data_IF_282225231685
#
_entry.id   IF_282225231685
#
_cell.length_a   1.000
_cell.length_b   1.000
_cell.length_c   1.000
_cell.angle_alpha   90.00
_cell.angle_beta   90.00
_cell.angle_gamma   90.00
#
_symmetry.space_group_name_H-M   'P 1'
#
loop_
_entity.id
_entity.type
_entity.pdbx_description
1 polymer ?
#
# COMPACT_ATOMS: atom_id res chain seq x y z
N UNK A 1 11.63 -11.08 -6.93
CA UNK A 1 11.27 -9.48 -6.41
C UNK A 1 11.06 -8.30 -5.56
N UNK A 2 11.29 -7.03 -5.58
CA UNK A 2 11.61 -6.66 -4.43
C UNK A 2 10.22 -5.35 -4.84
N UNK A 3 9.45 -5.27 -3.72
CA UNK A 3 8.34 -4.27 -3.82
C UNK A 3 8.07 -3.23 -2.29
N UNK A 4 8.18 -2.37 -2.82
CA UNK A 4 7.82 -1.71 -1.76
C UNK A 4 6.46 -0.28 -1.61
N UNK A 5 5.83 -0.63 -0.61
CA UNK A 5 4.64 0.26 -0.50
C UNK A 5 3.91 1.14 0.53
N UNK A 6 3.72 2.41 0.44
CA UNK A 6 3.78 3.25 1.70
C UNK A 6 2.44 3.57 1.51
N UNK A 7 1.62 3.64 2.69
CA UNK A 7 0.58 4.15 3.02
C UNK A 7 0.38 5.61 2.94
N UNK A 8 0.39 6.73 2.41
CA UNK A 8 0.45 8.24 2.47
C UNK A 8 -1.28 8.32 2.63
N UNK A 9 -1.41 8.96 3.94
CA UNK A 9 -2.56 8.82 4.35
C UNK A 9 -2.60 10.36 5.20
N UNK A 10 -1.59 10.83 5.61
CA UNK A 10 -1.65 11.55 6.75
C UNK A 10 -2.42 11.44 8.03
N UNK A 11 -3.21 12.64 8.47
CA UNK A 11 -4.10 12.42 9.34
C UNK A 11 -5.18 11.78 9.53
N UNK A 12 -5.92 11.42 7.88
CA UNK A 12 -6.59 10.65 7.49
C UNK A 12 -6.87 9.46 7.95
N UNK A 13 -5.57 9.06 8.45
CA UNK A 13 -5.43 7.51 8.66
C UNK A 13 -5.47 7.56 10.00
N UNK A 14 -5.10 8.79 11.03
CA UNK A 14 -4.90 8.26 12.53
C UNK A 14 -6.18 9.23 12.80
N UNK A 15 -6.78 10.01 12.51
CA UNK A 15 -7.87 10.59 13.19
C UNK A 15 -8.85 9.64 13.99
N UNK A 16 -9.01 8.47 13.86
CA UNK A 16 -9.94 7.67 14.78
C UNK A 16 -9.43 7.57 15.93
N UNK A 17 -8.49 7.04 15.63
CA UNK A 17 -7.37 6.51 16.94
C UNK A 17 -6.35 7.64 17.49
N UNK A 18 -6.33 9.10 17.15
CA UNK A 18 -5.04 9.38 18.11
C UNK A 18 -5.71 10.90 17.47
N UNK A 19 -5.40 12.03 18.56
CA UNK A 19 -6.08 13.24 18.50
C UNK A 19 -4.93 14.08 17.80
N UNK A 20 -5.19 14.74 16.83
CA UNK A 20 -4.07 15.59 16.02
C UNK A 20 -2.99 15.97 17.00
N UNK A 21 -2.97 16.98 18.16
CA UNK A 21 -2.13 17.22 19.06
C UNK A 21 -1.14 15.85 19.14
N UNK A 22 -0.94 14.91 19.36
CA UNK A 22 -0.43 13.90 19.76
C UNK A 22 0.01 13.42 18.61
N UNK A 23 0.18 13.83 17.35
CA UNK A 23 0.80 13.10 16.20
C UNK A 23 1.33 14.50 15.26
N UNK A 24 0.95 15.75 15.42
CA UNK A 24 1.40 16.35 14.89
C UNK A 24 2.78 16.64 13.76
N UNK A 25 3.86 16.25 14.97
CA UNK A 25 5.14 16.09 15.07
C UNK A 25 5.33 15.26 13.72
N UNK A 26 5.09 14.45 13.95
CA UNK A 26 4.93 12.95 13.30
C UNK A 26 4.10 13.68 11.79
N UNK A 27 3.17 14.27 11.61
CA UNK A 27 2.36 14.68 10.59
C UNK A 27 3.50 15.61 9.63
N UNK A 28 3.97 16.72 10.40
CA UNK A 28 4.33 17.71 9.87
C UNK A 28 6.30 16.85 9.49
N UNK A 29 6.68 15.97 10.06
CA UNK A 29 8.12 15.90 9.81
C UNK A 29 7.38 14.76 8.26
N UNK A 30 6.76 14.46 8.26
CA UNK A 30 6.09 13.51 7.06
C UNK A 30 6.41 14.32 5.58
N UNK A 31 6.41 15.53 5.69
CA UNK A 31 7.10 16.89 4.47
C UNK A 31 8.37 16.54 4.40
N UNK A 32 9.11 16.51 5.51
CA UNK A 32 10.73 16.52 5.40
C UNK A 32 10.99 15.11 4.88
N UNK A 33 10.48 13.84 5.39
CA UNK A 33 10.53 12.85 5.25
C UNK A 33 10.26 12.30 3.73
N UNK A 34 9.53 12.58 2.64
CA UNK A 34 8.64 12.20 1.79
C UNK A 34 9.84 12.40 0.52
N UNK A 35 10.37 13.67 0.36
CA UNK A 35 11.72 13.86 -0.54
C UNK A 35 12.39 13.44 -0.36
N UNK A 36 12.77 13.23 1.11
CA UNK A 36 14.29 12.42 1.32
C UNK A 36 14.19 10.88 0.91
N UNK A 37 13.26 10.01 1.24
CA UNK A 37 12.61 8.98 0.58
C UNK A 37 12.74 8.76 -0.89
N UNK A 38 11.90 10.18 -1.67
CA UNK A 38 12.04 9.98 -3.57
C UNK A 38 13.67 10.19 -3.82
N UNK A 39 14.85 10.93 -2.73
CA UNK A 39 15.85 11.04 -3.33
C UNK A 39 16.39 9.51 -2.89
N UNK A 40 15.89 9.04 -2.01
CA UNK A 40 16.90 7.37 -1.93
C UNK A 40 16.30 6.69 -2.27
N UNK A 41 15.13 6.49 -3.32
CA UNK A 41 14.52 5.70 -4.19
C UNK A 41 15.17 5.76 -5.67
N UNK A 42 15.33 7.26 -5.81
CA UNK A 42 16.27 7.38 -7.24
C UNK A 42 17.50 6.94 -7.13
N UNK A 43 18.39 7.33 -6.01
CA UNK A 43 19.87 6.75 -5.78
C UNK A 43 19.75 5.21 -5.85
N UNK A 44 19.08 4.34 -5.20
CA UNK A 44 18.53 2.68 -5.41
C UNK A 44 18.33 2.37 -6.47
N UNK A 45 17.31 3.60 -7.34
CA UNK A 45 16.28 2.69 -8.60
C UNK A 45 15.55 1.84 -8.01
N UNK A 46 14.99 2.31 -6.91
CA UNK A 46 13.24 1.65 -6.13
C UNK A 46 12.05 2.38 -6.78
N UNK A 47 11.27 0.63 -7.28
CA UNK A 47 10.13 1.24 -8.05
C UNK A 47 9.38 1.08 -6.38
N UNK A 48 8.58 2.01 -6.59
CA UNK A 48 7.39 2.35 -5.32
C UNK A 48 6.24 2.93 -5.48
N UNK A 49 5.48 1.74 -4.87
CA UNK A 49 3.71 2.51 -5.16
C UNK A 49 3.37 3.20 -3.72
N UNK A 50 3.18 4.05 -3.88
CA UNK A 50 2.53 5.00 -2.86
C UNK A 50 0.79 5.36 -2.92
N UNK A 51 0.26 4.35 -2.02
CA UNK A 51 -0.85 3.93 -1.69
C UNK A 51 -1.52 5.43 -0.85
N UNK A 52 -2.46 6.46 -1.71
CA UNK A 52 -2.48 7.81 -0.87
C UNK A 52 -4.19 7.86 -0.94
N UNK A 53 -4.01 8.37 -0.24
CA UNK A 53 -5.94 9.00 0.63
C UNK A 53 -6.63 9.96 -0.71
N UNK A 54 -7.48 9.71 -1.19
CA UNK A 54 -8.30 10.59 -2.40
C UNK A 54 -8.16 12.08 -1.57
N UNK A 55 -8.32 12.34 -0.75
CA UNK A 55 -8.54 13.42 0.70
C UNK A 55 -7.33 14.56 0.26
N UNK A 56 -6.05 13.47 0.21
CA UNK A 56 -4.97 14.59 0.38
C UNK A 56 -4.53 15.04 -1.30
N UNK A 57 -5.42 14.68 -1.99
CA UNK A 57 -5.27 15.39 -3.49
C UNK A 57 -5.22 17.10 -3.75
N UNK A 58 -6.78 17.16 -2.58
CA UNK A 58 -7.37 18.58 -2.79
C UNK A 58 -6.32 19.68 -2.62
N UNK A 59 -6.71 21.09 -3.23
CA UNK A 59 -5.82 21.98 -3.21
C UNK A 59 -6.30 23.09 -1.68
N UNK A 60 -7.69 23.23 -1.68
CA UNK A 60 -8.37 23.81 -0.73
C UNK A 60 -9.74 22.93 -0.19
N UNK A 61 -10.05 23.72 0.98
CA UNK A 61 -10.98 23.33 1.50
C UNK A 61 -12.85 23.45 0.47
N UNK A 62 -12.71 24.32 -0.16
CA UNK A 62 -13.73 24.17 -1.61
C UNK A 62 -13.65 23.50 -2.63
N UNK A 63 -12.84 22.99 -3.06
CA UNK A 63 -12.67 22.34 -3.74
C UNK A 63 -12.72 20.60 -3.00
N UNK A 64 -12.46 20.47 -1.93
CA UNK A 64 -12.56 19.29 -1.80
C UNK A 64 -13.77 18.72 -1.05
N UNK A 65 -14.53 20.00 -0.54
CA UNK A 65 -16.08 19.64 -0.49
C UNK A 65 -17.18 19.68 -1.74
N UNK A 66 -16.36 19.90 -2.72
CA UNK A 66 -17.16 19.73 -4.48
C UNK A 66 -16.88 18.36 -5.14
N UNK A 67 -15.75 17.67 -4.33
CA UNK A 67 -15.35 16.63 -5.07
C UNK A 67 -15.73 15.27 -3.54
N UNK A 68 -16.52 15.78 -2.75
CA UNK A 68 -17.31 14.95 -2.17
C UNK A 68 -18.02 13.80 -2.66
N UNK A 69 -17.98 12.68 -2.64
CA UNK A 69 -18.49 11.28 -3.04
C UNK A 69 -20.46 12.00 -2.09
N UNK A 70 -21.61 11.56 -3.31
CA UNK A 70 -23.22 11.52 -2.11
C UNK A 70 -23.14 10.61 -1.31
N UNK A 71 -23.10 9.57 -1.76
CA UNK A 71 -23.23 8.31 -1.38
C UNK A 71 -21.33 7.87 0.01
N UNK A 72 -22.07 8.08 1.44
CA UNK A 72 -21.05 7.57 2.12
C UNK A 72 -21.19 6.73 3.32
N UNK A 73 -20.53 5.98 3.61
CA UNK A 73 -20.54 4.93 4.99
C UNK A 73 -21.56 5.54 5.86
N UNK A 74 -22.52 4.96 6.28
CA UNK A 74 -22.78 5.28 7.72
C UNK A 74 -22.26 4.64 8.73
N UNK A 75 -21.20 4.14 9.22
CA UNK A 75 -20.48 3.59 10.51
C UNK A 75 -20.99 3.37 11.43
N UNK A 76 -21.47 2.48 12.29
CA UNK A 76 -22.39 2.18 13.34
C UNK A 76 -21.07 3.37 14.38
N UNK A 77 -19.93 3.37 14.54
CA UNK A 77 -19.11 4.25 15.57
C UNK A 77 -18.89 5.00 14.18
N UNK A 78 -19.28 6.73 14.90
CA UNK A 78 -19.19 7.99 14.05
C UNK A 78 -17.70 8.43 13.91
N UNK A 79 -16.48 7.75 14.32
CA UNK A 79 -15.55 8.03 14.59
C UNK A 79 -14.46 7.54 13.52
N UNK A 80 -14.93 6.33 12.87
CA UNK A 80 -14.58 6.33 11.32
C UNK A 80 -14.61 6.78 10.36
N UNK A 81 -16.20 7.62 10.48
CA UNK A 81 -16.27 8.45 9.16
C UNK A 81 -15.64 9.69 9.46
N UNK A 82 -14.69 10.45 8.40
CA UNK A 82 -14.06 11.22 8.07
C UNK A 82 -14.93 12.83 7.99
N UNK A 83 -16.24 12.19 7.25
CA UNK A 83 -16.86 13.51 6.44
C UNK A 83 -17.62 14.39 7.98
N UNK A 84 -17.55 13.94 9.58
CA UNK A 84 -18.27 13.96 10.53
C UNK A 84 -17.34 15.86 10.85
N UNK A 85 -15.94 15.45 11.22
CA UNK A 85 -15.27 16.49 11.33
C UNK A 85 -14.64 17.87 10.08
N UNK A 86 -14.78 17.74 8.87
CA UNK A 86 -14.56 18.55 7.59
C UNK A 86 -14.84 19.39 7.83
N UNK A 87 -15.47 20.42 8.47
CA UNK A 87 -15.99 21.53 8.80
C UNK A 87 -14.83 22.36 9.64
N UNK A 88 -14.27 21.53 10.17
CA UNK A 88 -12.97 21.58 11.09
C UNK A 88 -11.58 21.74 10.70
N UNK A 89 -11.32 20.91 9.40
CA UNK A 89 -9.97 21.76 8.72
C UNK A 89 -9.65 23.06 8.17
N UNK A 90 -8.45 23.74 7.78
CA UNK A 90 -7.93 24.14 7.37
C UNK A 90 -8.60 24.64 6.37
N UNK A 91 -8.58 25.54 5.59
CA UNK A 91 -8.74 26.09 4.13
C UNK A 91 -7.93 25.55 3.25
N UNK A 92 -6.49 25.35 3.43
CA UNK A 92 -5.95 24.76 2.37
C UNK A 92 -4.08 24.10 2.92
N UNK A 93 -3.19 23.25 1.99
CA UNK A 93 -2.56 22.73 2.56
C UNK A 93 -1.28 24.12 3.51
N UNK A 94 -1.47 25.17 3.24
CA UNK A 94 -0.41 25.68 3.97
C UNK A 94 -1.03 26.33 5.53
N UNK A 95 -2.53 26.49 5.69
CA UNK A 95 -3.23 26.59 6.99
C UNK A 95 -2.96 25.24 7.62
N UNK A 96 -2.87 24.00 7.03
CA UNK A 96 -3.56 22.30 7.24
C UNK A 96 -2.92 21.61 6.74
N UNK A 97 -1.50 21.45 7.02
CA UNK A 97 -0.65 21.06 6.53
C UNK A 97 -0.89 19.24 6.69
N UNK A 98 -2.05 19.25 7.37
CA UNK A 98 -1.86 17.65 8.13
C UNK A 98 -3.67 16.89 7.67
N UNK A 99 -4.07 17.82 6.41
CA UNK A 99 -5.44 17.08 5.54
C UNK A 99 -4.73 17.12 4.48
N UNK A 100 -4.20 18.34 3.77
CA UNK A 100 -3.84 18.70 2.28
C UNK A 100 -2.29 18.12 1.98
N UNK A 101 -2.09 17.45 1.04
CA UNK A 101 -0.94 17.48 0.15
C UNK A 101 -0.38 17.36 -1.13
N UNK A 102 -1.34 17.88 -1.68
CA UNK A 102 -0.90 18.35 -3.13
C UNK A 102 0.28 18.32 -3.60
N UNK A 103 1.58 19.58 -2.96
CA UNK A 103 2.91 19.92 -3.22
C UNK A 103 3.99 18.41 -3.19
N UNK A 104 3.16 17.27 -2.08
CA UNK A 104 4.28 16.24 -2.28
C UNK A 104 3.59 15.54 -3.21
N UNK A 105 2.74 15.18 -3.38
CA UNK A 105 1.78 14.33 -4.26
C UNK A 105 2.45 14.84 -6.13
N UNK A 106 2.66 15.92 -5.82
CA UNK A 106 3.19 16.56 -7.55
C UNK A 106 4.92 16.04 -7.21
N UNK A 107 5.54 16.34 -6.32
CA UNK A 107 6.90 15.67 -6.02
C UNK A 107 6.76 14.45 -6.40
N UNK A 108 5.98 13.38 -5.62
CA UNK A 108 6.29 11.86 -6.01
C UNK A 108 5.78 11.33 -7.39
N UNK A 109 4.71 12.61 -7.83
CA UNK A 109 4.44 11.98 -9.82
C UNK A 109 5.88 12.54 -10.06
N UNK A 110 6.61 13.33 -10.19
CA UNK A 110 7.79 13.71 -10.58
C UNK A 110 8.71 12.90 -10.17
N UNK A 111 9.02 12.46 -9.41
CA UNK A 111 10.20 11.06 -9.69
C UNK A 111 9.61 10.41 -10.28
N UNK A 112 10.76 9.24 -11.12
CA UNK A 112 10.59 8.53 -12.20
C UNK A 112 10.13 7.54 -11.31
N UNK A 113 9.72 6.03 -11.77
CA UNK A 113 9.58 4.91 -11.30
C UNK A 113 9.06 4.61 -9.53
N UNK A 114 7.79 5.99 -9.80
CA UNK A 114 6.69 6.41 -8.40
C UNK A 114 5.23 5.95 -9.05
N UNK A 115 4.65 4.62 -8.74
CA UNK A 115 3.27 4.64 -8.64
C UNK A 115 2.51 5.36 -7.88
N UNK A 116 1.36 5.89 -8.10
CA UNK A 116 0.25 6.46 -7.38
C UNK A 116 -1.31 5.24 -7.54
N UNK A 117 -0.83 4.36 -6.20
CA UNK A 117 -2.24 3.35 -6.24
C UNK A 117 -3.05 4.42 -5.45
N UNK A 118 -4.43 4.02 -5.20
CA UNK A 118 -5.44 4.23 -4.46
C UNK A 118 -5.16 3.40 -2.77
N UNK A 119 -5.54 4.44 -1.97
CA UNK A 119 -5.96 4.17 -0.32
C UNK A 119 -7.75 4.73 0.02
N UNK A 120 -8.39 4.57 -1.34
CA UNK A 120 -9.58 4.51 -0.84
C UNK A 120 -9.40 6.33 -0.97
N UNK A 121 -10.89 6.82 -1.42
CA UNK A 121 -10.97 8.29 -1.32
C UNK A 121 -11.12 8.81 0.35
N UNK A 122 -11.73 8.39 0.92
CA UNK A 122 -12.03 8.70 2.45
C UNK A 122 -11.16 8.18 3.68
N UNK A 123 -10.24 6.89 3.09
CA UNK A 123 -9.99 5.83 4.20
C UNK A 123 -10.71 5.20 4.73
N UNK A 124 -11.45 4.93 3.65
CA UNK A 124 -12.66 3.86 3.61
C UNK A 124 -12.46 2.53 4.65
N UNK A 125 -13.33 2.32 5.36
CA UNK A 125 -13.08 1.16 6.24
C UNK A 125 -13.44 -0.06 5.83
N UNK A 126 -13.00 -0.98 5.21
CA UNK A 126 -13.93 -1.79 4.40
C UNK A 126 -14.70 -3.33 5.31
N UNK A 127 -14.43 -3.30 6.57
CA UNK A 127 -14.48 -4.31 7.28
C UNK A 127 -15.54 -4.04 9.12
N UNK A 128 -15.55 -2.84 8.96
CA UNK A 128 -16.51 -1.56 9.78
C UNK A 128 -18.13 -2.21 9.31
N UNK A 129 -18.69 -2.41 10.89
CA UNK A 129 -19.95 -2.15 10.56
C UNK A 129 -20.80 -0.67 10.36
N UNK A 130 -21.90 -0.68 9.74
CA UNK A 130 -22.40 0.50 9.18
C UNK A 130 -22.01 0.91 7.61
N UNK A 131 -21.05 0.43 7.05
CA UNK A 131 -20.70 0.18 5.77
C UNK A 131 -21.46 -0.55 4.67
N UNK A 132 -20.97 -0.35 3.49
CA UNK A 132 -21.69 -1.01 2.49
C UNK A 132 -21.08 -0.63 1.20
N UNK A 133 -21.21 -1.77 -0.18
CA UNK A 133 -20.74 -1.38 -1.43
C UNK A 133 -20.97 -0.40 -2.23
N UNK A 134 -22.29 0.10 -1.75
CA UNK A 134 -22.85 1.46 -2.66
C UNK A 134 -22.08 2.49 -2.15
N UNK A 135 -21.42 2.77 -1.24
CA UNK A 135 -20.65 3.60 -0.24
C UNK A 135 -19.31 3.26 -0.82
N UNK A 136 -19.19 1.92 -0.63
CA UNK A 136 -17.44 2.29 -1.08
C UNK A 136 -17.53 2.12 -2.75
N UNK A 137 -18.06 2.22 -3.89
CA UNK A 137 -18.19 2.14 -4.91
C UNK A 137 -17.98 3.90 -5.20
N UNK A 138 -18.97 4.35 -4.54
CA UNK A 138 -18.98 5.99 -4.50
C UNK A 138 -17.45 6.57 -4.22
N UNK A 139 -17.09 5.63 -2.99
CA UNK A 139 -15.61 6.43 -2.48
C UNK A 139 -14.64 5.74 -3.20
N UNK A 140 -14.76 4.72 -4.17
CA UNK A 140 -14.12 4.55 -4.72
C UNK A 140 -13.90 5.34 -6.38
N UNK A 141 -14.51 5.78 -6.68
CA UNK A 141 -15.25 6.24 -8.24
C UNK A 141 -14.61 7.32 -7.48
N UNK A 142 -14.95 7.96 -6.49
CA UNK A 142 -14.36 9.72 -6.39
C UNK A 142 -12.91 9.39 -6.60
N UNK A 143 -12.15 7.86 -5.69
CA UNK A 143 -10.77 8.52 -5.75
C UNK A 143 -9.99 7.88 -7.12
N UNK A 144 -10.78 7.55 -7.91
CA UNK A 144 -10.53 7.82 -9.45
C UNK A 144 -10.50 9.08 -10.12
N UNK A 145 -11.85 9.46 -9.61
CA UNK A 145 -12.21 10.62 -10.20
C UNK A 145 -10.90 11.86 -10.38
N UNK A 146 -10.74 11.83 -8.60
CA UNK A 146 -9.58 12.91 -7.86
C UNK A 146 -8.17 12.48 -8.89
N UNK A 147 -8.03 11.21 -8.95
CA UNK A 147 -6.58 10.75 -9.62
C UNK A 147 -6.48 11.45 -11.44
N UNK A 148 -7.42 11.29 -11.73
CA UNK A 148 -7.48 11.58 -13.11
C UNK A 148 -7.47 13.17 -13.47
N UNK A 149 -7.95 14.01 -12.59
CA UNK A 149 -7.73 15.07 -12.31
C UNK A 149 -5.77 16.18 -12.64
N UNK A 150 -5.59 14.20 -11.67
CA UNK A 150 -3.95 14.63 -11.83
C UNK A 150 -3.09 14.21 -13.16
N UNK A 151 -3.97 13.88 -13.79
CA UNK A 151 -3.12 12.42 -14.54
C UNK A 151 -3.01 11.69 -14.15
N UNK A 152 -3.38 10.63 -13.21
CA UNK A 152 -3.27 9.79 -12.71
C UNK A 152 -3.66 8.51 -13.21
N UNK A 153 -3.68 7.79 -13.26
CA UNK A 153 -4.68 6.08 -13.77
C UNK A 153 -3.92 5.53 -12.79
N UNK A 154 -5.14 4.92 -11.59
CA UNK A 154 -4.83 4.03 -10.34
C UNK A 154 -5.18 2.99 -10.82
N UNK A 155 -4.53 1.79 -10.40
CA UNK A 155 -3.97 0.52 -11.10
C UNK A 155 -4.08 -0.45 -9.67
N UNK A 156 -3.59 -0.13 -8.65
CA UNK A 156 -3.47 -0.90 -7.69
C UNK A 156 -4.66 0.01 -6.55
N UNK A 157 -4.65 -0.89 -5.57
CA UNK A 157 -5.50 -0.44 -4.38
C UNK A 157 -4.72 -0.91 -3.11
N UNK A 158 -4.64 -0.38 -2.02
CA UNK A 158 -4.24 -0.71 -0.83
C UNK A 158 -5.70 -0.53 0.24
N UNK A 159 -5.95 -1.26 0.99
CA UNK A 159 -7.29 -1.30 1.75
C UNK A 159 -6.91 -0.66 3.20
N UNK A 160 -7.17 0.11 3.68
CA UNK A 160 -6.74 1.14 5.18
C UNK A 160 -7.21 0.02 6.14
N UNK A 161 -6.29 0.56 6.66
CA UNK A 161 -6.08 -0.54 8.37
C UNK A 161 -6.11 -2.14 7.81
N UNK A 162 -5.52 -2.26 6.37
CA UNK A 162 -5.26 -4.01 5.83
C UNK A 162 -6.85 -4.48 5.74
N UNK A 163 -7.88 -4.04 6.05
CA UNK A 163 -9.35 -4.03 5.84
C UNK A 163 -9.87 -4.60 4.82
N UNK A 164 -9.10 -5.67 4.03
CA UNK A 164 -9.39 -6.30 2.39
C UNK A 164 -10.54 -7.02 2.93
N UNK A 165 -12.10 -6.92 1.84
CA UNK A 165 -12.83 -6.99 1.80
C UNK A 165 -12.99 -8.32 0.56
N UNK A 166 -12.93 -9.18 0.25
CA UNK A 166 -12.90 -10.07 -0.80
C UNK A 166 -14.61 -9.52 -2.15
N UNK A 167 -15.35 -9.40 -1.28
CA UNK A 167 -16.69 -8.92 -1.34
C UNK A 167 -16.61 -7.85 -2.58
N UNK A 168 -15.36 -6.68 -2.16
CA UNK A 168 -15.32 -5.96 -2.93
C UNK A 168 -14.51 -5.44 -4.13
N UNK A 169 -13.94 -6.99 -4.61
CA UNK A 169 -12.99 -6.94 -5.46
C UNK A 169 -13.33 -6.66 -6.96
N UNK A 170 -14.46 -7.32 -7.01
CA UNK A 170 -15.15 -6.33 -8.34
C UNK A 170 -15.56 -5.16 -8.27
N UNK A 171 -16.34 -4.87 -7.51
CA UNK A 171 -15.90 -3.36 -7.46
C UNK A 171 -14.34 -2.91 -8.38
N UNK A 172 -13.15 -3.31 -7.11
CA UNK A 172 -11.78 -2.90 -7.94
C UNK A 172 -11.94 -3.04 -9.06
N UNK A 173 -12.12 -4.18 -9.39
CA UNK A 173 -11.99 -4.80 -11.27
C UNK A 173 -12.99 -3.76 -11.97
N UNK A 174 -13.93 -3.77 -11.53
CA UNK A 174 -14.83 -2.83 -12.63
C UNK A 174 -14.34 -1.32 -12.38
N UNK A 175 -13.75 -0.42 -11.77
CA UNK A 175 -13.20 0.60 -11.58
C UNK A 175 -11.65 0.59 -12.40
N UNK A 176 -10.93 -0.61 -12.87
CA UNK A 176 -9.91 -0.55 -13.74
C UNK A 176 -8.91 -1.04 -12.71
N UNK A 177 -8.62 -1.36 -11.53
CA UNK A 177 -7.88 -1.58 -10.72
C UNK A 177 -7.29 -3.18 -11.33
N UNK A 178 -5.72 -3.43 -10.79
CA UNK A 178 -5.51 -4.35 -11.66
C UNK A 178 -4.41 -5.22 -10.16
N UNK A 179 -4.01 -4.49 -9.37
CA UNK A 179 -3.42 -5.29 -8.13
C UNK A 179 -4.36 -4.70 -6.79
N UNK A 180 -4.46 -5.33 -5.67
CA UNK A 180 -4.16 -5.05 -4.51
C UNK A 180 -3.13 -5.57 -3.26
N UNK A 181 -2.98 -4.87 -2.34
CA UNK A 181 -2.45 -5.31 -1.21
C UNK A 181 -2.96 -6.09 -0.47
N UNK A 182 -2.88 -7.35 -0.29
CA UNK A 182 -2.90 -8.25 0.74
C UNK A 182 -2.18 -8.41 1.95
N UNK A 183 -2.85 -9.48 2.87
CA UNK A 183 -1.66 -9.61 4.15
C UNK A 183 -0.69 -10.87 4.12
N UNK A 184 -0.26 -11.29 5.16
CA UNK A 184 0.53 -12.15 5.26
C UNK A 184 -0.59 -13.48 5.90
N UNK A 185 0.10 -14.56 5.39
CA UNK A 185 -1.47 -15.93 5.45
C UNK A 185 -1.16 -16.08 7.14
N UNK A 186 0.10 -15.75 7.87
CA UNK A 186 -0.20 -15.69 8.92
C UNK A 186 -1.33 -15.25 10.22
N UNK A 187 -2.18 -15.98 11.09
CA UNK A 187 -2.86 -15.55 11.96
C UNK A 187 -3.23 -14.60 12.53
N UNK A 188 -1.19 -13.66 12.82
CA UNK A 188 -1.16 -12.36 13.16
C UNK A 188 -1.69 -11.42 12.20
N UNK A 189 -1.58 -11.56 11.14
CA UNK A 189 -1.76 -10.37 10.36
C UNK A 189 -3.12 -10.76 8.98
N UNK A 190 -3.85 -11.83 10.08
CA UNK A 190 -4.97 -11.54 9.08
C UNK A 190 -6.04 -10.58 9.34
N UNK A 191 -6.88 -9.97 8.10
CA UNK A 191 -7.77 -8.76 8.35
C UNK A 191 -8.62 -8.88 9.41
N UNK A 192 -9.22 -7.87 9.71
CA UNK A 192 -9.95 -7.89 10.83
C UNK A 192 -10.53 -6.25 10.45
N UNK A 193 -12.18 -6.03 11.71
CA UNK A 193 -12.08 -4.76 12.35
C UNK A 193 -10.86 -4.40 13.13
N UNK A 194 -11.56 -2.64 13.27
CA UNK A 194 -10.62 -2.56 14.43
C UNK A 194 -10.76 -3.00 15.79
N UNK A 195 -11.85 -3.53 16.16
CA UNK A 195 -11.92 -4.47 17.45
C UNK A 195 -10.83 -5.56 17.90
N UNK A 196 -10.97 -6.34 16.32
CA UNK A 196 -10.77 -7.79 16.59
C UNK A 196 -9.31 -7.31 16.55
N UNK A 197 -8.99 -6.27 15.95
CA UNK A 197 -6.92 -5.91 15.10
C UNK A 197 -6.69 -5.56 16.75
N UNK A 198 -6.99 -5.03 17.58
CA UNK A 198 -6.79 -4.32 18.78
C UNK A 198 -6.22 -4.85 19.81
N UNK A 199 -6.62 -6.34 19.91
CA UNK A 199 -6.67 -7.58 21.17
C UNK A 199 -5.26 -7.29 21.42
N UNK A 200 -4.50 -7.38 22.41
CA UNK A 200 -3.66 -7.37 23.46
C UNK A 200 -2.72 -8.47 22.64
N UNK A 201 -2.76 -9.33 22.45
CA UNK A 201 -1.95 -10.62 22.38
C UNK A 201 -1.52 -10.53 21.01
N UNK A 202 -2.37 -10.25 19.76
CA UNK A 202 -2.31 -9.98 18.71
C UNK A 202 -1.13 -8.81 18.56
N UNK A 203 -1.08 -7.59 19.44
CA UNK A 203 -0.04 -6.33 18.63
C UNK A 203 1.17 -6.59 19.71
N UNK A 204 1.29 -7.81 20.89
CA UNK A 204 2.46 -7.97 21.33
C UNK A 204 2.89 -9.07 20.28
N UNK A 205 2.34 -9.77 19.64
CA UNK A 205 2.67 -10.93 19.08
C UNK A 205 3.38 -10.36 17.52
N UNK A 206 2.43 -9.06 17.32
CA UNK A 206 3.29 -8.16 15.66
C UNK A 206 4.61 -7.54 16.59
N UNK A 207 4.92 -7.18 17.61
CA UNK A 207 5.94 -6.54 18.09
C UNK A 207 6.59 -7.08 18.36
N UNK A 208 6.51 -8.74 18.30
CA UNK A 208 7.65 -9.78 18.72
C UNK A 208 7.99 -10.53 17.34
N UNK A 209 7.23 -10.53 16.50
CA UNK A 209 8.22 -10.66 15.32
C UNK A 209 8.63 -9.78 14.57
N UNK A 210 8.04 -8.53 14.85
CA UNK A 210 9.28 -7.64 14.22
C UNK A 210 11.23 -7.86 14.38
N UNK A 211 11.25 -8.42 15.55
CA UNK A 211 12.34 -8.60 16.06
C UNK A 211 13.16 -10.07 16.08
N UNK A 212 11.83 -10.98 16.28
CA UNK A 212 12.10 -12.30 16.34
C UNK A 212 11.36 -13.12 15.38
N UNK A 213 11.90 -14.16 14.69
CA UNK A 213 11.14 -14.91 13.74
C UNK A 213 10.10 -15.67 14.17
N UNK A 214 9.06 -15.01 14.28
CA UNK A 214 8.09 -15.66 14.95
C UNK A 214 6.89 -16.47 13.69
N UNK A 215 7.01 -15.86 12.49
CA UNK A 215 5.96 -16.28 11.86
C UNK A 215 6.63 -16.81 10.02
N UNK A 216 7.96 -17.53 10.48
CA UNK A 216 8.84 -17.47 9.26
C UNK A 216 8.82 -16.09 8.48
N UNK A 217 9.61 -16.89 7.07
CA UNK A 217 9.76 -16.20 5.76
C UNK A 217 8.70 -16.04 4.85
N UNK A 218 7.84 -15.38 4.96
CA UNK A 218 6.29 -15.15 4.57
C UNK A 218 6.45 -14.76 2.96
N UNK A 219 7.47 -14.94 2.28
CA UNK A 219 7.52 -14.44 0.79
C UNK A 219 6.83 -15.45 0.24
N UNK A 220 6.38 -14.53 -0.90
CA UNK A 220 5.59 -15.22 -2.12
C UNK A 220 6.38 -15.88 -3.29
N UNK A 221 5.88 -17.07 -3.59
CA UNK A 221 6.25 -17.80 -4.82
C UNK A 221 5.82 -17.57 -5.95
N UNK A 222 4.50 -17.71 -5.61
CA UNK A 222 3.29 -17.47 -6.62
C UNK A 222 2.37 -16.92 -6.46
N UNK A 223 1.71 -15.42 -7.59
CA UNK A 223 1.15 -14.53 -7.12
C UNK A 223 -0.24 -15.54 -7.63
N UNK A 224 -1.30 -15.41 -6.66
CA UNK A 224 -2.61 -16.18 -7.41
C UNK A 224 -3.30 -14.74 -7.84
N UNK A 225 -3.75 -15.24 -9.24
CA UNK A 225 -4.84 -14.00 -9.54
C UNK A 225 -6.27 -14.84 -8.42
N UNK A 226 -6.77 -13.64 -8.35
CA UNK A 226 -8.26 -13.67 -7.17
C UNK A 226 -9.14 -14.21 -7.90
N UNK A 227 -10.52 -14.49 -7.70
CA UNK A 227 -11.37 -14.88 -8.27
C UNK A 227 -11.76 -13.81 -9.51
N UNK A 228 -11.30 -12.77 -9.64
CA UNK A 228 -11.97 -11.51 -9.60
C UNK A 228 -10.85 -10.42 -10.40
N UNK A 229 -9.82 -11.57 -10.98
CA UNK A 229 -8.61 -11.22 -11.79
C UNK A 229 -7.90 -9.90 -11.44
N UNK A 230 -7.89 -9.53 -9.66
CA UNK A 230 -6.99 -8.70 -9.25
C UNK A 230 -5.68 -9.90 -8.45
N UNK A 231 -4.80 -8.76 -8.99
CA UNK A 231 -3.53 -9.53 -8.60
C UNK A 231 -3.42 -9.49 -7.04
N UNK A 232 -2.85 -10.12 -6.63
CA UNK A 232 -2.47 -10.02 -4.75
C UNK A 232 -1.36 -9.54 -4.75
N UNK A 233 -0.61 -8.58 -4.77
CA UNK A 233 0.79 -8.56 -4.14
C UNK A 233 0.88 -8.30 -2.73
N UNK A 234 1.03 -9.83 -1.86
CA UNK A 234 0.94 -9.66 -0.34
C UNK A 234 2.07 -9.17 0.32
N UNK A 235 1.79 -8.46 1.45
CA UNK A 235 2.75 -7.73 1.72
C UNK A 235 3.55 -8.61 3.04
N UNK A 236 4.83 -8.29 3.28
CA UNK A 236 5.24 -9.52 4.09
C UNK A 236 5.75 -8.64 5.13
N UNK A 237 5.99 -7.81 5.24
CA UNK A 237 6.69 -6.98 6.44
C UNK A 237 6.04 -5.30 6.44
N UNK A 238 5.96 -4.85 7.71
CA UNK A 238 5.92 -3.81 8.26
C UNK A 238 6.73 -3.34 8.55
N UNK A 239 7.44 -1.98 8.13
CA UNK A 239 8.62 -1.29 8.48
C UNK A 239 8.25 -0.47 9.57
N UNK A 240 8.25 -1.09 11.38
CA UNK A 240 8.47 -0.29 11.77
C UNK A 240 9.00 1.02 12.35
N UNK A 241 8.99 2.27 12.06
CA UNK A 241 9.74 3.24 13.02
C UNK A 241 10.86 2.67 13.79
N UNK A 242 11.57 3.78 13.62
CA UNK A 242 12.82 3.47 15.18
C UNK A 242 12.49 3.84 15.98
N UNK A 243 12.86 3.40 17.29
CA UNK A 243 12.09 3.61 18.52
C UNK A 243 13.21 4.46 19.66
N UNK A 244 13.39 5.43 20.21
CA UNK A 244 14.28 5.42 20.93
C UNK A 244 14.73 4.71 21.95
N UNK A 245 13.25 3.87 22.47
CA UNK A 245 12.77 3.01 23.87
C UNK A 245 13.66 1.73 23.12
N UNK A 246 13.88 1.47 22.41
CA UNK A 246 14.24 -0.07 21.92
C UNK A 246 14.93 0.13 20.85
N UNK A 247 15.94 1.01 20.97
CA UNK A 247 17.41 1.16 20.00
C UNK A 247 18.07 -0.04 19.99
N UNK A 248 17.93 -0.77 21.34
CA UNK A 248 18.93 -2.24 21.23
C UNK A 248 18.76 -2.82 20.43
N UNK A 249 17.26 -3.23 19.96
CA UNK A 249 16.57 -4.25 19.33
C UNK A 249 16.81 -3.94 17.58
N UNK A 250 17.36 -2.52 17.23
CA UNK A 250 17.30 -2.08 16.09
C UNK A 250 18.03 -2.86 15.15
N UNK A 251 19.15 -3.39 15.13
CA UNK A 251 20.12 -4.10 14.57
C UNK A 251 18.93 -5.67 14.40
N UNK A 252 18.45 -5.84 14.78
CA UNK A 252 17.89 -7.44 14.98
C UNK A 252 16.35 -7.19 14.05
N UNK A 253 15.69 -6.09 13.99
CA UNK A 253 15.01 -5.55 13.28
C UNK A 253 15.18 -5.34 11.84
N UNK A 254 16.37 -4.91 11.49
CA UNK A 254 16.87 -4.72 10.47
C UNK A 254 17.26 -6.20 9.82
N UNK A 255 18.11 -6.95 10.60
CA UNK A 255 18.56 -7.95 10.27
C UNK A 255 17.16 -8.88 9.91
N UNK A 256 16.17 -8.90 10.58
CA UNK A 256 14.77 -9.64 10.08
C UNK A 256 14.68 -9.54 8.60
N UNK A 257 14.17 -8.33 8.32
CA UNK A 257 13.81 -7.91 7.35
C UNK A 257 15.20 -8.19 6.39
N UNK A 258 16.20 -7.82 6.14
CA UNK A 258 17.60 -8.03 5.24
C UNK A 258 17.97 -9.73 5.06
N UNK A 259 17.03 -10.63 6.26
CA UNK A 259 17.69 -12.12 5.92
C UNK A 259 15.86 -12.22 5.16
N UNK A 260 14.76 -11.90 5.29
CA UNK A 260 14.05 -11.94 4.18
C UNK A 260 14.47 -11.85 2.86
N UNK A 261 14.46 -10.44 2.95
CA UNK A 261 15.26 -10.07 1.69
C UNK A 261 16.08 -11.06 0.88
N UNK A 262 17.16 -11.64 1.44
CA UNK A 262 17.97 -12.59 1.17
C UNK A 262 17.29 -13.74 0.49
N UNK A 263 16.42 -14.12 1.61
CA UNK A 263 15.58 -15.24 1.15
C UNK A 263 15.01 -15.22 -0.22
N UNK A 264 14.13 -14.47 0.01
CA UNK A 264 13.12 -13.88 -1.52
C UNK A 264 13.95 -13.94 -2.80
N UNK A 265 15.44 -13.49 -2.38
CA UNK A 265 16.23 -12.78 -3.85
C UNK A 265 17.06 -14.52 -4.18
N UNK A 266 17.02 -15.56 -3.32
CA UNK A 266 17.19 -17.00 -3.24
C UNK A 266 16.49 -17.62 -4.44
N UNK A 267 15.36 -17.29 -3.76
CA UNK A 267 13.72 -18.09 -4.18
C UNK A 267 13.17 -17.78 -5.34
N UNK A 268 13.51 -16.62 -5.90
CA UNK A 268 13.02 -15.87 -6.73
C UNK A 268 11.66 -15.61 -6.70
N UNK A 269 11.42 -14.99 -5.11
CA UNK A 269 10.11 -15.08 -5.12
C UNK A 269 10.00 -13.69 -4.88
N UNK A 270 9.07 -12.85 -4.32
CA UNK A 270 7.96 -11.21 -4.31
C UNK A 270 8.75 -11.39 -2.17
N UNK A 271 9.08 -10.05 -2.03
CA UNK A 271 9.42 -9.69 -0.96
C UNK A 271 8.70 -8.31 -1.19
N UNK A 272 8.23 -8.17 -0.21
CA UNK A 272 6.86 -6.57 -0.14
C UNK A 272 7.14 -6.35 1.36
N UNK A 273 8.11 -4.80 1.24
CA UNK A 273 8.18 -4.13 2.21
C UNK A 273 7.28 -2.92 2.48
N UNK A 274 6.71 -2.80 3.36
CA UNK A 274 5.34 -1.56 3.47
C UNK A 274 5.46 -0.46 5.25
N UNK A 275 5.21 0.48 4.83
CA UNK A 275 5.20 1.41 6.22
C UNK A 275 4.36 2.85 5.65
N UNK A 276 4.08 3.72 6.43
CA UNK A 276 3.83 5.23 6.62
C UNK A 276 4.93 6.06 6.32
N UNK A 277 4.77 6.81 5.56
CA UNK A 277 5.79 8.07 5.57
C UNK A 277 6.20 9.03 6.77
N UNK A 278 4.99 9.13 7.36
CA UNK A 278 4.64 10.19 8.68
C UNK A 278 5.40 9.07 9.44
N UNK A 279 5.28 7.82 9.80
CA UNK A 279 6.55 6.65 10.67
C UNK A 279 8.08 7.28 10.51
N UNK A 280 8.11 8.20 9.50
CA UNK A 280 9.89 8.67 9.29
C UNK A 280 9.82 10.11 9.93
N UNK A 281 8.44 10.69 9.78
CA UNK A 281 8.87 12.11 10.47
C UNK A 281 9.06 12.73 11.70
N UNK A 282 9.30 11.41 12.43
CA UNK A 282 9.92 11.36 13.64
C UNK A 282 11.16 10.60 13.32
N UNK A 283 12.31 10.82 14.25
CA UNK A 283 13.66 10.08 13.97
C UNK A 283 14.31 10.04 12.37
N UNK A 284 13.98 11.01 12.08
CA UNK A 284 14.12 10.73 10.07
C UNK A 284 15.38 10.36 9.91
N UNK A 285 16.48 10.58 10.39
CA UNK A 285 18.08 9.93 9.92
C UNK A 285 18.10 8.49 10.34
N UNK A 286 17.63 8.04 11.65
CA UNK A 286 17.90 6.70 12.40
C UNK A 286 16.97 5.75 11.47
N UNK A 287 15.82 6.21 10.72
CA UNK A 287 14.74 5.47 10.19
C UNK A 287 15.43 5.42 8.68
N UNK A 288 15.85 6.12 8.10
CA UNK A 288 16.76 6.54 6.59
C UNK A 288 18.13 5.25 7.03
N UNK A 289 18.77 5.74 7.52
CA UNK A 289 19.61 4.80 8.39
C UNK A 289 19.54 3.06 8.54
N UNK A 290 18.23 3.27 9.16
CA UNK A 290 17.68 1.49 8.75
C UNK A 290 17.40 0.93 7.28
N UNK A 291 16.34 1.74 6.52
CA UNK A 291 16.52 2.14 5.54
C UNK A 291 17.47 1.54 4.10
N UNK A 292 18.34 2.54 4.29
CA UNK A 292 19.56 2.18 3.58
C UNK A 292 20.48 0.84 3.63
N UNK A 293 20.31 0.48 4.99
CA UNK A 293 20.85 -1.08 5.22
C UNK A 293 20.03 -1.82 4.35
N UNK A 294 18.56 -2.11 3.94
CA UNK A 294 17.63 -2.43 3.36
C UNK A 294 18.45 -2.19 2.17
N UNK A 295 18.36 -1.28 1.26
CA UNK A 295 18.35 -0.87 0.11
C UNK A 295 19.56 -1.45 -0.48
N UNK A 296 20.86 -1.25 0.52
CA UNK A 296 22.46 -2.09 0.26
C UNK A 296 21.94 -3.57 -0.07
N UNK A 297 21.78 -3.80 0.85
CA UNK A 297 21.01 -5.76 1.01
C UNK A 297 20.58 -5.79 -0.83
N UNK A 298 19.35 -4.98 -0.70
CA UNK A 298 18.81 -5.11 -2.11
C UNK A 298 19.52 -5.04 -3.63
N UNK A 299 20.76 -3.83 -3.01
CA UNK A 299 21.28 -4.10 -4.52
C UNK A 299 22.16 -5.04 -4.49
N UNK A 300 22.87 -5.72 -3.48
CA UNK A 300 23.40 -7.03 -3.38
C UNK A 300 22.59 -7.79 -4.14
N UNK A 301 21.56 -8.23 -3.80
CA UNK A 301 20.34 -9.08 -3.96
C UNK A 301 20.38 -8.84 -5.72
N UNK A 302 20.00 -7.83 -6.24
CA UNK A 302 20.25 -7.29 -7.38
C UNK A 302 21.56 -8.26 -8.58
N UNK A 303 22.34 -7.66 -7.78
CA UNK A 303 23.72 -8.19 -8.53
C UNK A 303 24.05 -9.31 -8.81
N UNK A 304 23.57 -10.40 -7.64
CA UNK A 304 23.90 -11.44 -6.92
C UNK A 304 22.60 -12.48 -8.22
N UNK A 305 21.35 -12.09 -7.89
CA UNK A 305 20.09 -12.76 -8.32
C UNK A 305 19.51 -12.15 -9.54
N UNK A 306 19.71 -10.81 -9.92
CA UNK A 306 18.56 -10.64 -10.61
C UNK A 306 17.39 -9.63 -10.47
N UNK A 307 17.55 -9.50 -9.04
CA UNK A 307 16.22 -9.21 -8.02
C UNK A 307 16.09 -8.08 -8.58
N UNK A 308 14.71 -7.67 -9.07
CA UNK A 308 14.00 -6.62 -9.76
C UNK A 308 13.09 -5.25 -8.40
N UNK A 309 13.64 -4.18 -8.73
CA UNK A 309 12.55 -3.73 -7.39
C UNK A 309 10.86 -2.94 -8.74
N UNK A 310 10.18 -3.81 -8.34
CA UNK A 310 8.71 -3.05 -9.22
C UNK A 310 7.65 -2.40 -8.29
N UNK A 311 6.87 -1.80 -8.89
CA UNK A 311 5.49 -1.49 -8.52
C UNK A 311 4.74 -2.35 -8.31
N UNK A 312 2.91 -2.09 -7.30
CA UNK A 312 2.30 -3.53 -7.45
C UNK A 312 1.48 -3.59 -8.95
N UNK A 313 1.44 -2.20 -10.08
CA UNK A 313 0.60 -1.94 -11.05
C UNK A 313 1.86 -3.12 -12.12
N UNK A 314 3.19 -2.52 -11.74
CA UNK A 314 4.32 -3.15 -12.74
C UNK A 314 4.42 -4.55 -12.52
N UNK A 315 3.51 -5.42 -11.97
CA UNK A 315 3.82 -6.54 -11.43
C UNK A 315 2.35 -7.11 -11.99
N UNK A 316 1.49 -6.27 -11.92
CA UNK A 316 -0.04 -6.86 -12.62
C UNK A 316 0.16 -6.79 -13.97
N UNK A 317 0.72 -5.76 -14.57
CA UNK A 317 0.63 -5.77 -16.18
C UNK A 317 1.87 -6.77 -16.28
N UNK A 318 2.66 -7.41 -15.58
CA UNK A 318 3.73 -8.61 -16.25
C UNK A 318 3.50 -9.84 -16.26
N UNK A 319 2.38 -10.02 -15.11
CA UNK A 319 1.40 -11.28 -15.10
C UNK A 319 0.20 -11.56 -15.80
N UNK A 320 -0.04 -10.30 -16.22
CA UNK A 320 -1.38 -10.46 -17.40
C UNK A 320 -0.59 -10.56 -18.73
N UNK A 321 0.12 -9.94 -19.60
CA UNK A 321 0.91 -10.56 -20.17
C UNK A 321 1.44 -11.70 -20.82
N UNK A 322 1.59 -12.45 -19.56
CA UNK A 322 2.55 -14.05 -19.42
C UNK A 322 1.48 -14.82 -19.50
N UNK A 323 0.05 -14.24 -19.43
CA UNK A 323 -1.17 -15.26 -19.39
C UNK A 323 -1.58 -15.02 -20.63
N UNK A 324 -1.31 -14.02 -21.46
CA UNK A 324 -1.86 -13.86 -22.76
C UNK A 324 -1.43 -14.60 -23.43
N UNK A 325 0.29 -14.88 -23.29
CA UNK A 325 0.81 -15.38 -24.38
C UNK A 325 0.69 -16.86 -23.91
N UNK A 326 0.43 -17.75 -22.77
CA UNK A 326 0.33 -18.64 -22.64
C UNK A 326 -1.33 -19.22 -22.71
N UNK A 327 -2.30 -18.12 -23.43
CA UNK A 327 -3.39 -19.01 -23.56
C UNK A 327 -3.29 -18.70 -24.91
N UNK A 328 -2.48 -17.49 -26.08
CA UNK A 328 -2.43 -17.39 -27.33
C UNK A 328 -1.55 -18.80 -27.48
N UNK A 329 -1.19 -19.09 -27.02
CA UNK A 329 0.19 -20.42 -27.88
C UNK A 329 -0.12 -21.91 -27.23
N UNK A 330 -1.62 -21.84 -26.70
CA UNK A 330 -2.58 -23.11 -26.70
C UNK A 330 -3.20 -23.46 -28.09
N UNK A 331 -3.71 -22.14 -28.09
CA UNK A 331 -4.67 -22.28 -29.49
C UNK A 331 -3.97 -22.40 -30.92
N UNK A 332 -2.96 -22.22 -30.93
CA UNK A 332 -1.45 -22.49 -32.36
C UNK A 332 -1.69 -24.30 -32.30
N UNK A 333 -1.79 -24.92 -31.33
CA UNK A 333 -1.45 -26.27 -31.47
C UNK A 333 -2.58 -27.44 -31.79
N UNK A 334 -3.60 -26.67 -31.94
CA UNK A 334 -4.69 -27.98 -32.51
C UNK A 334 -4.94 -27.35 -34.23
N UNK A 335 -3.69 -28.20 -35.32
CA UNK A 335 -4.18 -28.44 -36.66
C UNK A 335 -4.99 -29.84 -36.49
N UNK A 336 -6.08 -29.85 -37.61
CA UNK A 336 -6.60 -30.67 -38.10
C UNK A 336 -6.71 -31.99 -38.04
N UNK A 337 -7.51 -32.98 -37.01
CA UNK A 337 -7.43 -34.36 -37.68
C UNK A 337 -7.43 -34.87 -39.07
N UNK A 338 -6.68 -35.27 -39.72
CA UNK A 338 -6.96 -35.94 -40.77
C UNK A 338 -7.56 -37.13 -40.93
N UNK A 339 -8.58 -37.16 -41.19
CA UNK A 339 -9.92 -37.84 -41.20
C UNK A 339 -9.99 -38.46 -42.39
N UNK A 340 -8.67 -39.90 -42.56
CA UNK A 340 -8.57 -41.08 -43.60
C UNK A 340 -9.87 -42.26 -43.48
N UNK A 341 -10.60 -41.98 -44.13
CA UNK A 341 -11.46 -42.92 -44.23
C UNK A 341 -10.71 -43.72 -45.36
N UNK A 342 -10.62 -44.98 -45.34
CA UNK A 342 -9.68 -45.93 -46.54
C UNK A 342 -10.48 -47.26 -45.95
N UNK A 343 -11.65 -47.44 -46.55
CA UNK A 343 -12.28 -48.91 -47.83
C UNK A 343 -11.67 -50.09 -46.86
#
# INVERSE_FOLDING_TARGET
MFVISLDFELYWGLRDSRGLTSCRDRLIGARTAVPELLDLFRRYDIHTTWATVGLLFFRDRADLFRGLPDQRPKYDNAKFSPYLDMQTIGLDENSDPYHYAPSLIQQILSCPNQEIATHTFSHYLCLEEGQDLLAFEADLAAAIAIGEAYGVRLESVVFPKNQCNSAYFKACEHAGLRAYRGTQKSWLYRPRNSQGDGRPLRRIGRLLDAYINLTGYNCTLEMTLAEHKLINVAANRFLRPYSRRLKFLEPLKIRRITDELRNAAKRGAVYHLWWHPHNFGTNLQENLNGLRTVLNTFSQMRTQFGMRSLTMAEIAMELSAEEHISTTGRRIGTGPEDNKHGS
#
